data_IF_341686549205
#
_entry.id   IF_341686549205
#
_cell.length_a   1.000
_cell.length_b   1.000
_cell.length_c   1.000
_cell.angle_alpha   90.00
_cell.angle_beta   90.00
_cell.angle_gamma   90.00
#
_symmetry.space_group_name_H-M   'P 1'
#
loop_
_entity.id
_entity.type
_entity.pdbx_description
1 polymer ?
#
# COMPACT_ATOMS: atom_id res chain seq x y z
N UNK A 1 -4.51 -21.90 5.91
CA UNK A 1 -5.28 -22.28 7.40
C UNK A 1 -6.07 -21.82 8.20
N UNK A 2 -5.88 -20.29 8.39
CA UNK A 2 -6.49 -19.20 9.00
C UNK A 2 -8.04 -19.29 8.69
N UNK A 3 -7.72 -18.74 7.59
CA UNK A 3 -8.96 -18.63 6.90
C UNK A 3 -10.18 -19.71 7.41
N UNK A 4 -9.70 -21.21 7.08
CA UNK A 4 -10.49 -22.35 7.81
C UNK A 4 -11.30 -22.15 9.15
N UNK A 5 -9.86 -22.20 9.82
CA UNK A 5 -10.31 -22.31 11.07
C UNK A 5 -11.13 -20.61 11.80
N UNK A 6 -11.22 -19.79 10.95
CA UNK A 6 -12.17 -18.40 11.85
C UNK A 6 -13.38 -18.80 10.50
N UNK A 7 -13.23 -19.84 9.82
CA UNK A 7 -14.78 -20.20 8.96
C UNK A 7 -15.29 -20.97 10.31
N UNK A 8 -14.64 -21.93 11.08
CA UNK A 8 -14.82 -23.18 12.11
C UNK A 8 -15.09 -22.23 13.34
N UNK A 9 -14.35 -21.39 13.82
CA UNK A 9 -15.18 -20.55 15.09
C UNK A 9 -16.23 -19.60 14.63
N UNK A 10 -16.16 -18.98 13.73
CA UNK A 10 -17.62 -18.40 12.78
C UNK A 10 -18.96 -19.47 13.31
N UNK A 11 -18.73 -20.26 12.33
CA UNK A 11 -20.26 -21.33 12.34
C UNK A 11 -20.30 -22.07 14.23
N UNK A 12 -19.38 -21.88 15.29
CA UNK A 12 -19.65 -22.55 16.64
C UNK A 12 -20.04 -21.46 16.78
N UNK A 13 -19.35 -20.37 17.15
CA UNK A 13 -20.25 -19.37 17.54
C UNK A 13 -22.13 -18.86 17.42
N UNK A 14 -22.06 -19.53 16.10
CA UNK A 14 -23.18 -18.98 15.51
C UNK A 14 -24.42 -20.30 15.97
N UNK A 15 -23.88 -21.66 15.95
CA UNK A 15 -24.56 -22.71 16.42
C UNK A 15 -24.61 -22.37 18.22
N UNK A 16 -24.06 -22.01 19.09
CA UNK A 16 -24.04 -21.85 20.12
C UNK A 16 -24.64 -20.27 20.45
N UNK A 17 -24.99 -19.46 19.71
CA UNK A 17 -25.39 -17.69 20.05
C UNK A 17 -24.83 -16.93 20.52
N UNK A 18 -23.46 -17.47 20.45
CA UNK A 18 -22.24 -16.40 21.38
C UNK A 18 -21.94 -15.19 20.45
N UNK A 19 -21.88 -13.94 20.81
CA UNK A 19 -22.40 -12.53 20.02
C UNK A 19 -20.60 -12.65 20.23
N UNK A 20 -19.80 -12.83 20.76
CA UNK A 20 -18.31 -12.31 21.18
C UNK A 20 -17.52 -13.55 20.31
N UNK A 21 -18.32 -14.76 20.20
CA UNK A 21 -16.95 -15.46 19.16
C UNK A 21 -17.38 -14.93 17.87
N UNK A 22 -18.60 -14.79 17.46
CA UNK A 22 -19.21 -14.12 16.28
C UNK A 22 -18.79 -13.14 16.06
N UNK A 23 -18.04 -11.63 16.57
CA UNK A 23 -17.83 -10.89 16.51
C UNK A 23 -16.03 -11.27 16.29
N UNK A 24 -15.73 -11.83 16.93
CA UNK A 24 -14.05 -11.85 16.41
C UNK A 24 -13.96 -12.42 15.89
N UNK A 25 -14.93 -13.63 15.60
CA UNK A 25 -13.97 -14.45 14.03
C UNK A 25 -14.22 -13.55 12.73
N UNK A 26 -15.74 -13.09 12.64
CA UNK A 26 -15.83 -12.16 11.57
C UNK A 26 -14.82 -10.64 11.90
N UNK A 27 -14.70 -10.33 12.67
CA UNK A 27 -13.53 -9.03 12.83
C UNK A 27 -11.82 -9.66 12.01
N UNK A 28 -11.46 -10.98 12.22
CA UNK A 28 -9.97 -11.98 11.86
C UNK A 28 -10.68 -12.71 10.81
N UNK A 29 -12.07 -12.64 10.01
CA UNK A 29 -12.33 -13.06 8.57
C UNK A 29 -12.13 -11.91 8.00
N UNK A 30 -12.57 -10.56 8.07
CA UNK A 30 -12.24 -9.67 7.40
C UNK A 30 -11.21 -9.37 6.87
N UNK A 31 -9.80 -8.88 8.05
CA UNK A 31 -8.52 -8.96 7.71
C UNK A 31 -8.08 -9.69 7.31
N UNK A 32 -8.31 -11.42 6.86
CA UNK A 32 -7.95 -12.54 6.70
C UNK A 32 -8.26 -12.32 5.02
N UNK A 33 -9.44 -12.12 4.74
CA UNK A 33 -10.07 -11.88 3.45
C UNK A 33 -9.22 -10.69 2.71
N UNK A 34 -9.30 -9.72 3.07
CA UNK A 34 -8.36 -8.46 2.73
C UNK A 34 -7.01 -8.57 2.18
N UNK A 35 -6.44 -9.46 3.02
CA UNK A 35 -4.85 -10.16 2.97
C UNK A 35 -4.71 -11.02 1.47
N UNK A 36 -5.68 -12.39 1.40
CA UNK A 36 -6.07 -12.96 0.20
C UNK A 36 -6.72 -12.18 -0.95
N UNK A 37 -7.40 -10.43 -0.49
CA UNK A 37 -7.67 -9.88 -1.75
C UNK A 37 -9.13 -10.44 -2.34
N UNK A 38 -9.98 -10.86 -1.39
CA UNK A 38 -11.20 -11.02 -1.27
C UNK A 38 -12.19 -10.30 -0.88
N UNK A 39 -12.01 -8.56 -1.57
CA UNK A 39 -12.49 -7.86 -0.66
C UNK A 39 -13.77 -7.49 -0.31
N UNK A 40 -15.14 -8.17 -1.30
CA UNK A 40 -16.39 -8.63 -0.75
C UNK A 40 -16.59 -9.21 0.57
N UNK A 41 -16.14 -10.55 0.66
CA UNK A 41 -15.68 -11.21 1.79
C UNK A 41 -15.39 -10.43 3.24
N UNK A 42 -14.12 -9.60 2.88
CA UNK A 42 -13.72 -8.69 3.77
C UNK A 42 -14.40 -7.80 4.46
N UNK A 43 -14.96 -7.10 3.16
CA UNK A 43 -16.05 -5.82 3.73
C UNK A 43 -17.30 -6.70 4.65
N UNK A 44 -18.27 -8.26 3.58
CA UNK A 44 -19.41 -8.68 4.47
C UNK A 44 -19.06 -8.77 5.90
N UNK A 45 -17.78 -9.65 5.87
CA UNK A 45 -17.44 -9.60 7.52
C UNK A 45 -16.87 -8.27 8.37
N UNK A 46 -16.51 -7.76 7.85
CA UNK A 46 -16.08 -6.27 8.83
C UNK A 46 -17.52 -5.52 8.93
N UNK A 47 -18.20 -5.38 8.32
CA UNK A 47 -19.58 -4.74 8.43
C UNK A 47 -20.63 -5.84 9.65
N UNK A 48 -20.67 -7.30 9.49
CA UNK A 48 -21.21 -7.67 10.58
C UNK A 48 -20.10 -8.13 11.96
N UNK A 49 -19.47 -7.87 11.32
CA UNK A 49 -18.15 -7.51 12.99
C UNK A 49 -18.56 -6.24 13.80
N UNK A 50 -18.94 -5.36 12.85
CA UNK A 50 -19.39 -3.99 13.02
C UNK A 50 -20.99 -3.84 14.22
N UNK A 51 -21.68 -4.27 13.36
CA UNK A 51 -23.06 -4.80 14.00
C UNK A 51 -22.96 -5.16 15.43
N UNK A 52 -21.72 -6.09 15.16
CA UNK A 52 -21.80 -6.77 16.66
C UNK A 52 -21.23 -6.00 17.36
N UNK A 53 -20.27 -5.49 17.10
CA UNK A 53 -19.51 -4.32 18.23
C UNK A 53 -20.73 -2.96 18.69
N UNK A 54 -21.76 -2.98 17.96
CA UNK A 54 -22.45 -2.01 18.58
C UNK A 54 -23.08 -2.52 20.06
N UNK A 55 -23.93 -3.94 19.54
CA UNK A 55 -24.52 -4.80 20.65
C UNK A 55 -23.70 -4.96 21.71
N UNK A 56 -21.88 -4.93 21.61
CA UNK A 56 -21.54 -5.14 22.60
C UNK A 56 -20.51 -4.28 23.02
N UNK A 57 -21.06 -2.94 23.20
CA UNK A 57 -20.94 -1.76 23.32
C UNK A 57 -19.64 -1.24 24.03
N UNK A 58 -19.35 -2.13 25.54
CA UNK A 58 -18.08 -2.15 26.06
C UNK A 58 -17.14 -2.71 25.59
N UNK A 59 -17.17 -3.56 24.26
CA UNK A 59 -15.89 -3.94 23.71
C UNK A 59 -15.36 -3.78 22.97
N UNK A 60 -14.78 -2.51 23.53
CA UNK A 60 -13.69 -1.43 22.87
C UNK A 60 -12.37 -2.48 21.62
N UNK A 61 -12.30 -2.90 21.93
CA UNK A 61 -11.39 -3.55 21.38
C UNK A 61 -12.11 -4.13 19.65
N UNK A 62 -13.35 -5.20 20.11
CA UNK A 62 -13.78 -5.90 18.91
C UNK A 62 -14.38 -4.47 17.92
N UNK A 63 -14.54 -2.88 18.63
CA UNK A 63 -15.11 -1.94 17.99
C UNK A 63 -13.78 -1.45 17.07
N UNK A 64 -12.85 -1.43 17.47
CA UNK A 64 -11.53 -0.37 16.77
C UNK A 64 -11.01 -1.73 15.66
N UNK A 65 -10.83 -2.60 16.12
CA UNK A 65 -10.28 -4.06 15.28
C UNK A 65 -10.72 -4.14 14.10
N UNK A 66 -12.38 -4.31 14.46
CA UNK A 66 -13.24 -4.49 12.95
C UNK A 66 -13.50 -3.75 12.30
N UNK A 67 -13.38 -2.26 12.83
CA UNK A 67 -13.06 -1.20 11.84
C UNK A 67 -11.37 -1.09 11.24
N UNK A 68 -10.67 -1.44 11.98
CA UNK A 68 -9.03 -1.30 11.37
C UNK A 68 -9.43 -2.52 10.08
N UNK A 69 -10.07 -3.45 9.94
CA UNK A 69 -10.36 -4.64 9.15
C UNK A 69 -10.63 -4.34 7.84
N UNK A 70 -11.82 -3.40 8.04
CA UNK A 70 -12.39 -2.63 6.53
C UNK A 70 -11.76 -1.51 6.48
N UNK A 71 -11.12 -0.42 7.51
CA UNK A 71 -9.61 0.40 6.54
C UNK A 71 -8.74 0.15 5.63
N UNK A 72 -8.11 -1.70 6.15
CA UNK A 72 -7.18 -2.26 5.03
C UNK A 72 -7.73 -2.69 4.33
N UNK A 73 -8.97 -3.08 4.15
CA UNK A 73 -10.02 -3.39 2.81
C UNK A 73 -9.95 -2.23 1.75
N UNK A 74 -10.19 -1.14 2.12
CA UNK A 74 -10.55 0.19 1.43
C UNK A 74 -8.89 0.76 1.09
N UNK A 75 -8.26 0.81 1.97
CA UNK A 75 -6.90 1.05 1.56
C UNK A 75 -6.28 0.22 0.42
N UNK A 76 -6.19 -1.31 0.16
CA UNK A 76 -6.22 -2.39 -0.75
C UNK A 76 -7.06 -1.44 -1.96
N UNK A 77 -8.10 -1.35 -1.81
CA UNK A 77 -9.03 -1.17 -2.79
C UNK A 77 -8.30 0.20 -3.37
N UNK A 78 -7.75 0.87 -2.78
CA UNK A 78 -7.73 2.61 -3.28
C UNK A 78 -8.74 3.81 -2.98
N UNK A 79 -9.55 3.48 -1.90
CA UNK A 79 -11.04 3.87 -1.52
C UNK A 79 -10.42 5.31 -0.62
N UNK A 80 -10.35 6.23 -0.77
CA UNK A 80 -9.76 7.14 -0.31
C UNK A 80 -10.68 7.60 0.56
N UNK A 81 -12.17 8.13 0.53
CA UNK A 81 -12.81 8.60 1.26
C UNK A 81 -13.54 7.66 2.70
N UNK A 82 -13.69 6.21 2.13
CA UNK A 82 -13.84 5.04 2.85
C UNK A 82 -12.98 5.22 4.02
N UNK A 83 -11.64 5.42 3.69
CA UNK A 83 -10.36 5.63 4.67
C UNK A 83 -10.63 6.91 5.40
N UNK A 84 -10.53 8.04 5.34
CA UNK A 84 -11.01 9.23 5.80
C UNK A 84 -12.87 8.89 6.98
N UNK A 85 -13.47 8.12 6.40
CA UNK A 85 -14.36 8.01 6.68
C UNK A 85 -14.51 6.98 8.09
N UNK A 86 -13.64 5.96 8.11
CA UNK A 86 -13.02 5.09 8.83
C UNK A 86 -12.28 5.60 10.36
N UNK A 87 -11.27 6.37 9.48
CA UNK A 87 -10.61 7.19 10.46
C UNK A 87 -10.90 8.30 11.21
N UNK A 88 -12.10 9.11 10.93
CA UNK A 88 -12.84 10.52 11.31
C UNK A 88 -13.69 9.43 12.97
N UNK A 89 -14.25 7.79 12.51
CA UNK A 89 -15.17 7.33 13.54
C UNK A 89 -13.84 6.73 14.48
N UNK A 90 -13.11 6.33 14.47
CA UNK A 90 -12.25 5.90 14.94
C UNK A 90 -10.96 6.94 15.84
N UNK A 91 -10.91 7.86 15.60
CA UNK A 91 -10.62 9.36 16.37
C UNK A 91 -11.89 9.62 17.38
N UNK A 92 -12.70 10.21 16.57
CA UNK A 92 -14.16 10.14 16.94
C UNK A 92 -14.37 9.29 18.85
N UNK A 93 -14.30 7.87 18.60
CA UNK A 93 -14.52 6.88 19.54
C UNK A 93 -13.05 6.42 19.98
N UNK A 94 -11.91 7.11 19.84
CA UNK A 94 -10.92 7.58 20.76
C UNK A 94 -10.77 8.34 21.71
N UNK A 95 -10.98 9.93 21.18
CA UNK A 95 -11.83 10.69 22.22
C UNK A 95 -12.64 11.04 23.28
N UNK A 96 -13.87 10.09 22.73
CA UNK A 96 -15.01 10.22 23.67
C UNK A 96 -14.42 9.09 24.79
N UNK A 97 -13.82 8.06 24.48
CA UNK A 97 -13.52 6.85 25.12
C UNK A 97 -12.22 6.83 25.93
N UNK A 98 -11.90 7.82 25.79
CA UNK A 98 -10.12 7.82 26.01
C UNK A 98 -9.54 6.39 25.95
N UNK A 99 -9.72 6.34 24.09
CA UNK A 99 -8.81 4.75 24.35
C UNK A 99 -8.06 4.94 22.79
N UNK A 100 -6.52 5.40 24.03
CA UNK A 100 -5.50 5.85 22.64
C UNK A 100 -4.92 5.07 21.33
N UNK A 101 -5.49 3.44 21.67
CA UNK A 101 -5.32 2.62 20.34
C UNK A 101 -6.64 3.15 19.37
N UNK A 102 -7.57 3.25 19.43
CA UNK A 102 -8.66 3.72 18.19
C UNK A 102 -8.16 4.52 18.16
N UNK A 103 -7.44 6.15 18.60
CA UNK A 103 -7.12 7.12 17.86
C UNK A 103 -5.55 6.68 17.56
N UNK A 104 -4.78 5.92 17.75
CA UNK A 104 -3.54 5.62 16.76
C UNK A 104 -3.85 5.01 15.54
N UNK A 105 -5.02 3.87 15.52
CA UNK A 105 -4.88 3.46 14.17
C UNK A 105 -6.17 4.30 13.69
N UNK A 106 -7.03 5.91 13.75
CA UNK A 106 -7.54 6.74 13.51
C UNK A 106 -6.80 7.17 12.71
N UNK A 107 -5.90 8.12 13.52
CA UNK A 107 -4.59 8.43 12.59
C UNK A 107 -4.06 7.48 11.42
N UNK A 108 -4.04 6.52 11.31
CA UNK A 108 -3.04 5.59 10.03
C UNK A 108 -4.22 5.70 9.12
N UNK A 109 -5.54 5.16 9.27
CA UNK A 109 -6.28 5.22 8.43
C UNK A 109 -7.14 6.58 7.64
N UNK A 110 -6.55 7.95 8.55
CA UNK A 110 -6.96 9.26 7.93
C UNK A 110 -5.27 9.34 7.04
N UNK A 111 -4.26 9.29 7.46
CA UNK A 111 -3.34 8.93 6.15
C UNK A 111 -3.42 7.76 5.47
N UNK A 112 -3.84 6.92 5.58
CA UNK A 112 -3.93 6.02 4.53
C UNK A 112 -4.61 6.43 3.40
N UNK A 113 -5.89 7.61 3.87
CA UNK A 113 -7.33 8.18 3.02
C UNK A 113 -6.24 9.32 1.71
N UNK A 114 -5.17 10.19 2.71
CA UNK A 114 -4.87 11.10 2.53
C UNK A 114 -4.02 10.30 1.48
N UNK A 115 -3.29 9.65 1.74
CA UNK A 115 -2.24 9.35 0.73
C UNK A 115 -2.67 8.61 -0.54
N UNK A 116 -3.68 7.82 -0.37
CA UNK A 116 -4.65 7.17 -1.64
C UNK A 116 -5.45 8.29 -2.68
N UNK A 117 -5.28 9.30 -1.54
CA UNK A 117 -5.88 10.69 -2.63
C UNK A 117 -4.94 11.44 -3.06
N UNK A 118 -3.54 10.72 -2.95
CA UNK A 118 -2.29 11.79 -3.48
C UNK A 118 -1.74 12.94 -2.61
N UNK A 119 -2.18 13.27 -1.32
CA UNK A 119 -1.93 14.44 -0.62
C UNK A 119 -1.35 14.09 0.59
N UNK A 120 0.43 13.71 0.31
CA UNK A 120 1.54 13.38 0.75
C UNK A 120 2.23 13.91 2.27
N UNK A 121 1.48 15.13 2.06
CA UNK A 121 1.96 16.11 3.14
C UNK A 121 0.86 15.83 4.26
N UNK A 122 -0.85 15.54 4.03
CA UNK A 122 -1.72 15.95 5.26
C UNK A 122 -1.69 14.02 5.51
N UNK A 123 -0.64 12.94 4.75
CA UNK A 123 -0.86 11.55 5.33
C UNK A 123 0.08 11.72 6.19
N UNK A 124 1.52 12.15 5.89
CA UNK A 124 2.45 12.67 6.57
C UNK A 124 2.12 12.88 7.99
N UNK A 125 2.00 14.05 8.08
CA UNK A 125 1.28 14.56 9.36
C UNK A 125 0.07 13.44 10.27
N UNK A 126 -0.38 12.65 9.82
CA UNK A 126 -1.63 11.50 10.23
C UNK A 126 -0.74 10.39 10.80
N UNK A 127 0.42 10.16 10.19
CA UNK A 127 1.17 9.35 10.60
C UNK A 127 2.34 9.04 11.71
N UNK A 128 2.60 10.53 11.43
CA UNK A 128 3.68 11.25 12.42
C UNK A 128 2.76 11.39 13.87
N UNK A 129 2.21 11.76 13.55
CA UNK A 129 0.85 11.93 14.61
C UNK A 129 0.50 10.32 15.52
N UNK A 130 0.51 9.18 14.69
CA UNK A 130 -0.10 7.92 14.89
C UNK A 130 0.96 7.41 16.14
N UNK A 131 2.26 7.64 15.50
CA UNK A 131 3.68 7.44 16.15
C UNK A 131 3.82 7.73 16.99
N UNK A 132 3.84 9.58 17.40
CA UNK A 132 4.06 9.79 18.61
C UNK A 132 2.93 9.04 20.06
N UNK A 133 1.72 9.17 19.55
CA UNK A 133 0.70 9.12 20.66
C UNK A 133 0.68 7.18 20.87
N UNK A 134 1.18 6.43 20.11
CA UNK A 134 1.35 5.13 20.53
C UNK A 134 1.95 4.88 21.53
N UNK A 135 1.67 4.28 23.28
CA UNK A 135 2.13 3.71 23.80
C UNK A 135 2.74 2.24 23.68
N UNK A 136 2.00 2.11 22.81
CA UNK A 136 2.55 0.50 22.17
C UNK A 136 3.24 0.30 21.15
N UNK A 137 4.54 -0.42 21.23
CA UNK A 137 5.51 -0.60 20.05
C UNK A 137 4.89 -1.28 18.84
N UNK A 138 4.14 -2.21 18.52
CA UNK A 138 3.19 -2.90 17.72
C UNK A 138 2.87 -1.33 16.80
N UNK A 139 1.65 -0.66 17.69
CA UNK A 139 0.83 0.71 16.55
C UNK A 139 2.02 1.67 16.35
N UNK A 140 3.28 1.52 17.11
CA UNK A 140 4.05 2.71 16.32
C UNK A 140 4.66 2.42 15.57
N UNK A 141 5.13 0.57 15.53
CA UNK A 141 5.36 0.41 14.10
C UNK A 141 4.53 0.67 12.79
N UNK A 142 3.77 0.20 13.04
CA UNK A 142 2.65 0.04 11.96
C UNK A 142 2.47 1.49 11.83
N UNK A 143 2.50 2.88 12.40
CA UNK A 143 2.43 4.04 11.85
C UNK A 143 3.38 4.47 11.12
N UNK A 144 4.80 3.62 11.28
CA UNK A 144 6.10 3.84 10.87
C UNK A 144 5.93 3.64 9.64
N UNK A 145 5.79 2.11 9.63
CA UNK A 145 5.67 1.54 8.10
C UNK A 145 4.93 2.73 7.35
N UNK A 146 4.25 3.12 7.24
CA UNK A 146 3.15 3.64 6.36
C UNK A 146 3.78 5.23 6.36
N UNK A 147 4.90 5.70 7.26
CA UNK A 147 5.30 6.94 7.18
C UNK A 147 6.07 7.21 6.28
N UNK A 148 7.44 5.53 6.36
CA UNK A 148 8.29 5.65 5.59
C UNK A 148 7.74 5.42 3.85
N UNK A 149 7.20 4.85 3.66
CA UNK A 149 6.51 4.34 2.73
C UNK A 149 6.03 6.01 1.63
N UNK A 150 5.41 6.20 2.65
CA UNK A 150 4.90 7.84 2.13
C UNK A 150 6.29 8.95 2.15
N UNK A 151 7.02 9.23 3.21
CA UNK A 151 7.84 10.10 2.54
C UNK A 151 8.92 9.34 1.48
N UNK A 152 8.98 8.45 0.98
CA UNK A 152 9.73 7.87 -0.12
C UNK A 152 8.24 8.63 -1.32
N UNK A 153 7.53 8.22 -1.32
CA UNK A 153 6.75 9.18 -2.64
C UNK A 153 6.61 10.25 -2.51
N UNK A 154 6.62 10.94 -1.20
CA UNK A 154 6.77 12.65 -1.68
C UNK A 154 8.31 13.23 -1.67
N UNK A 155 9.25 12.04 -2.09
CA UNK A 155 10.95 12.50 -2.12
C UNK A 155 11.52 12.96 -1.17
N UNK A 156 11.04 12.55 -0.01
CA UNK A 156 11.64 12.63 0.99
C UNK A 156 12.42 11.75 1.61
N UNK A 157 13.58 11.47 0.95
CA UNK A 157 14.53 10.28 1.16
C UNK A 157 15.49 9.73 1.77
N UNK A 158 15.50 11.03 3.04
CA UNK A 158 16.37 11.15 3.95
C UNK A 158 15.74 10.16 5.49
N UNK A 159 14.60 11.10 5.65
CA UNK A 159 13.73 10.86 6.18
C UNK A 159 12.72 9.83 5.88
N UNK A 160 12.39 9.18 4.67
CA UNK A 160 12.44 7.49 4.42
C UNK A 160 13.06 6.76 4.83
N UNK A 161 14.39 6.58 4.67
CA UNK A 161 15.33 5.94 4.65
C UNK A 161 15.48 5.38 6.18
N UNK A 162 15.46 6.64 7.22
CA UNK A 162 15.71 6.97 8.54
C UNK A 162 14.54 5.66 9.03
N UNK A 163 13.38 5.91 8.85
CA UNK A 163 12.29 5.33 9.25
C UNK A 163 12.31 4.28 8.83
N UNK A 164 12.13 3.57 7.45
CA UNK A 164 12.53 2.18 6.70
C UNK A 164 13.29 1.49 7.42
N UNK A 165 14.48 1.83 7.59
CA UNK A 165 15.46 0.92 8.32
C UNK A 165 15.27 0.43 9.56
N UNK A 166 14.53 1.10 10.08
CA UNK A 166 14.41 1.08 11.75
C UNK A 166 13.24 0.27 11.47
N UNK A 167 12.52 0.12 10.55
CA UNK A 167 11.28 -1.42 10.80
C UNK A 167 11.54 -2.35 10.11
N UNK A 168 12.63 -2.33 8.87
CA UNK A 168 13.51 -3.81 8.92
C UNK A 168 14.09 -4.17 9.81
N UNK A 169 15.02 -3.90 10.29
CA UNK A 169 15.48 -3.85 12.16
C UNK A 169 14.49 -4.34 12.85
N UNK A 170 13.75 -3.89 12.57
CA UNK A 170 12.31 -4.22 14.37
C UNK A 170 11.59 -5.84 13.73
N UNK A 171 11.64 -5.69 12.22
CA UNK A 171 11.04 -7.15 11.67
C UNK A 171 11.85 -8.10 11.65
N UNK A 172 13.74 -7.85 11.62
CA UNK A 172 14.70 -8.92 11.63
C UNK A 172 14.67 -9.49 12.90
N UNK A 173 14.57 -8.59 14.01
CA UNK A 173 14.66 -8.90 15.24
C UNK A 173 13.38 -9.92 15.99
N UNK A 174 12.33 -9.37 15.65
CA UNK A 174 10.99 -9.86 15.80
C UNK A 174 10.35 -10.85 15.18
N UNK A 175 10.81 -11.29 14.04
CA UNK A 175 10.41 -11.76 13.27
C UNK A 175 8.78 -11.67 12.39
N UNK A 176 8.72 -10.38 11.97
CA UNK A 176 7.82 -9.75 11.49
C UNK A 176 7.98 -10.10 9.77
N UNK A 177 8.31 -11.04 9.62
CA UNK A 177 8.08 -11.61 7.86
C UNK A 177 7.06 -10.90 6.69
N UNK A 178 5.49 -10.81 7.41
CA UNK A 178 4.49 -10.41 7.17
C UNK A 178 4.71 -8.94 6.86
N UNK A 179 5.15 -8.27 7.53
CA UNK A 179 5.48 -6.41 6.72
C UNK A 179 6.34 -6.22 5.72
N UNK A 180 7.75 -7.23 5.85
CA UNK A 180 8.80 -6.73 5.41
C UNK A 180 9.06 -6.73 3.86
N UNK A 181 8.34 -7.81 3.12
CA UNK A 181 8.03 -7.10 1.68
C UNK A 181 7.92 -6.00 1.56
N UNK A 182 6.80 -5.41 2.06
CA UNK A 182 6.37 -3.77 1.72
C UNK A 182 7.42 -2.80 2.12
N UNK A 183 8.03 -2.74 3.08
CA UNK A 183 9.30 -1.69 3.53
C UNK A 183 10.52 -1.94 2.57
N UNK A 184 10.77 -3.37 2.74
CA UNK A 184 12.08 -3.68 1.67
C UNK A 184 11.82 -3.14 -0.10
N UNK A 185 10.96 -3.08 -0.05
CA UNK A 185 10.41 -2.54 -1.36
C UNK A 185 10.41 -0.67 -1.56
N UNK A 186 10.05 -0.38 -0.37
CA UNK A 186 10.16 1.14 -0.86
C UNK A 186 11.86 1.64 -0.08
N UNK A 187 12.34 0.58 0.87
CA UNK A 187 13.82 0.97 1.02
C UNK A 187 14.68 0.36 -0.04
N UNK A 188 14.17 -0.17 -0.70
CA UNK A 188 14.76 -0.29 -1.97
C UNK A 188 14.70 0.64 -3.11
N UNK A 189 14.02 1.64 -3.40
CA UNK A 189 13.50 2.75 -4.20
C UNK A 189 14.76 4.25 -3.15
N UNK A 190 14.20 3.54 -2.00
CA UNK A 190 15.52 4.90 -1.35
C UNK A 190 16.96 4.68 -1.84
N UNK A 191 17.49 3.36 -1.72
CA UNK A 191 18.72 2.89 -2.01
C UNK A 191 19.13 3.43 -3.49
N UNK A 192 18.10 3.12 -4.40
CA UNK A 192 18.25 3.21 -6.17
C UNK A 192 18.28 4.71 -6.16
N UNK A 193 18.12 5.81 -5.59
CA UNK A 193 17.75 6.95 -5.81
C UNK A 193 19.08 7.81 -4.66
N UNK A 194 19.59 6.89 -3.85
CA UNK A 194 20.89 7.32 -3.78
C UNK A 194 21.77 6.77 -4.26
N UNK A 195 21.83 6.45 -5.36
CA UNK A 195 22.95 5.93 -6.56
C UNK A 195 23.52 4.41 -6.41
N UNK A 196 22.29 3.42 -5.61
CA UNK A 196 22.98 2.29 -5.28
C UNK A 196 21.83 1.22 -6.49
N UNK A 197 21.55 1.64 -7.74
CA UNK A 197 20.58 0.84 -8.86
C UNK A 197 20.75 -0.91 -8.44
N UNK A 198 21.89 -1.10 -8.08
CA UNK A 198 21.75 -3.19 -8.08
C UNK A 198 21.63 -3.54 -6.44
N UNK A 199 22.08 -3.07 -5.99
CA UNK A 199 21.35 -2.85 -4.41
C UNK A 199 19.90 -2.90 -4.30
N UNK A 200 19.66 -1.71 -4.66
CA UNK A 200 17.82 -1.10 -4.73
C UNK A 200 17.01 -2.38 -5.20
N UNK A 201 17.73 -2.76 -6.34
CA UNK A 201 16.64 -3.59 -7.36
C UNK A 201 16.80 -4.92 -6.77
N UNK A 202 17.87 -5.28 -5.94
CA UNK A 202 18.05 -6.78 -5.74
C UNK A 202 17.00 -6.85 -4.59
N UNK A 203 16.69 -6.13 -3.48
CA UNK A 203 15.72 -5.32 -2.64
C UNK A 203 14.39 -5.41 -3.01
N UNK A 204 14.11 -4.84 -4.25
CA UNK A 204 12.89 -4.90 -4.72
C UNK A 204 12.28 -6.56 -5.46
N UNK A 205 13.43 -7.26 -6.17
CA UNK A 205 13.25 -8.39 -6.33
C UNK A 205 13.06 -9.72 -4.97
N UNK A 206 14.10 -9.39 -4.04
CA UNK A 206 13.68 -10.23 -2.37
C UNK A 206 12.26 -9.87 -2.24
N UNK A 207 11.99 -8.53 -2.19
CA UNK A 207 9.85 -8.35 -2.09
C UNK A 207 9.00 -8.89 -2.86
N UNK A 208 9.61 -8.76 -4.75
CA UNK A 208 8.53 -9.21 -5.07
C UNK A 208 8.75 -11.14 -4.84
N UNK A 209 9.62 -11.57 -5.03
CA UNK A 209 10.10 -13.16 -4.86
C UNK A 209 8.58 -13.84 -3.46
N UNK A 210 9.56 -13.24 -2.45
CA UNK A 210 8.20 -13.47 -1.11
C UNK A 210 7.03 -12.92 -0.95
N UNK A 211 6.37 -12.32 -1.82
CA UNK A 211 5.06 -11.63 -2.15
C UNK A 211 4.90 -12.97 -3.03
N UNK A 212 4.99 -13.45 -3.58
CA UNK A 212 4.62 -14.78 -4.93
C UNK A 212 4.98 -15.54 -4.07
N UNK A 213 6.24 -15.97 -3.41
CA UNK A 213 5.84 -17.50 -2.33
C UNK A 213 4.87 -17.25 -1.46
N UNK A 214 4.48 -16.68 -0.98
CA UNK A 214 3.72 -16.08 0.27
C UNK A 214 2.18 -16.07 0.35
N UNK A 215 1.69 -15.84 -1.86
CA UNK A 215 0.58 -15.69 -2.50
C UNK A 215 0.22 -14.11 -2.21
N UNK A 216 0.73 -13.03 -1.51
CA UNK A 216 0.22 -12.15 -1.34
C UNK A 216 0.07 -10.90 -2.45
N UNK A 217 -1.10 -11.34 -3.56
CA UNK A 217 -1.20 -10.07 -4.56
C UNK A 217 -1.27 -8.82 -4.39
N UNK A 218 -1.60 -8.60 -3.08
CA UNK A 218 -1.47 -6.50 -3.65
C UNK A 218 0.01 -6.59 -3.08
N UNK A 219 0.84 -6.82 -2.56
CA UNK A 219 2.24 -6.54 -2.72
C UNK A 219 2.48 -6.56 -3.75
N UNK A 220 2.76 -8.18 -4.09
CA UNK A 220 3.08 -8.48 -5.62
C UNK A 220 2.50 -7.66 -6.87
N UNK A 221 1.97 -7.16 -6.90
CA UNK A 221 1.21 -6.45 -7.55
C UNK A 221 1.65 -4.63 -7.48
N UNK A 222 1.93 -3.93 -6.40
CA UNK A 222 2.82 -2.94 -5.64
C UNK A 222 4.46 -2.84 -6.40
N UNK A 223 4.81 -4.39 -5.93
CA UNK A 223 6.40 -4.06 -6.25
C UNK A 223 6.76 -4.48 -7.70
N UNK A 224 5.51 -4.76 -8.52
CA UNK A 224 6.15 -5.18 -9.60
C UNK A 224 5.47 -4.09 -10.31
N UNK A 225 4.55 -2.93 -9.78
CA UNK A 225 4.61 -1.56 -9.77
C UNK A 225 5.69 -0.62 -9.96
N UNK A 226 6.47 -0.73 -8.40
CA UNK A 226 7.66 -0.21 -8.30
C UNK A 226 8.76 -0.54 -8.95
N UNK A 227 8.94 -1.84 -9.41
CA UNK A 227 9.97 -2.56 -10.22
C UNK A 227 9.73 -1.59 -11.90
N UNK A 228 8.30 -1.38 -12.42
CA UNK A 228 8.72 -0.94 -13.28
C UNK A 228 8.68 0.33 -13.79
N UNK A 229 8.23 1.44 -12.69
CA UNK A 229 8.42 2.89 -12.19
C UNK A 229 10.16 2.83 -12.41
N UNK A 230 11.14 2.40 -11.74
CA UNK A 230 12.50 2.51 -11.87
C UNK A 230 13.01 2.01 -13.09
N UNK A 231 12.62 1.29 -13.91
CA UNK A 231 12.52 1.16 -15.01
C UNK A 231 12.70 2.35 -15.48
N UNK A 232 11.10 2.46 -16.02
CA UNK A 232 10.60 3.63 -16.65
C UNK A 232 11.49 4.99 -16.45
N UNK A 233 11.91 5.12 -15.07
CA UNK A 233 12.95 6.29 -14.40
C UNK A 233 14.39 6.21 -15.75
N UNK A 234 14.71 5.31 -15.63
CA UNK A 234 16.15 5.08 -16.49
C UNK A 234 15.63 5.43 -18.17
N UNK A 235 14.67 4.57 -18.74
CA UNK A 235 14.31 5.26 -20.20
C UNK A 235 14.31 6.65 -20.18
N UNK A 236 13.60 7.41 -19.22
CA UNK A 236 13.57 9.21 -19.21
C UNK A 236 14.90 9.58 -18.89
N UNK A 237 15.97 8.86 -18.45
CA UNK A 237 17.06 9.53 -18.87
C UNK A 237 17.58 9.95 -17.10
N UNK A 238 16.79 9.71 -16.15
CA UNK A 238 16.94 9.69 -14.77
C UNK A 238 17.86 8.51 -13.91
N UNK A 239 18.90 8.33 -14.86
CA UNK A 239 19.75 7.47 -14.26
C UNK A 239 21.43 8.51 -13.60
N UNK A 240 22.36 7.16 -12.99
CA UNK A 240 23.65 8.12 -12.02
C UNK A 240 24.00 9.17 -12.97
N UNK A 241 24.23 10.12 -12.66
CA UNK A 241 24.75 11.49 -13.09
C UNK A 241 26.09 11.63 -12.96
N UNK A 242 27.09 10.95 -11.86
CA UNK A 242 28.58 11.36 -11.73
C UNK A 242 29.29 10.14 -11.70
N UNK A 243 30.74 9.92 -11.98
CA UNK A 243 31.36 8.72 -12.59
C UNK A 243 31.40 8.22 -11.50
N UNK A 244 31.43 8.48 -10.20
CA UNK A 244 32.09 7.58 -9.37
C UNK A 244 30.48 6.50 -8.86
N UNK A 245 29.02 7.21 -9.05
CA UNK A 245 28.12 6.62 -9.10
C UNK A 245 27.72 5.97 -10.57
N UNK A 246 28.16 6.02 -11.72
CA UNK A 246 28.48 4.55 -13.15
C UNK A 246 29.26 4.04 -12.74
N UNK A 247 30.21 4.19 -12.09
CA UNK A 247 31.26 2.74 -11.75
C UNK A 247 30.89 1.80 -10.51
N UNK A 248 30.24 2.50 -9.87
CA UNK A 248 29.58 1.50 -8.95
C UNK A 248 28.22 0.88 -9.46
N UNK A 249 27.55 1.44 -10.39
CA UNK A 249 26.38 0.49 -11.11
C UNK A 249 27.26 -0.30 -12.51
N UNK A 250 28.00 0.16 -13.10
CA UNK A 250 28.46 -0.97 -13.93
C UNK A 250 28.18 -2.17 -14.49
N UNK A 251 27.32 -2.85 -13.70
CA UNK A 251 27.17 -4.17 -13.87
C UNK A 251 26.13 -4.12 -14.48
N UNK A 252 24.83 -3.23 -13.82
CA UNK A 252 23.56 -3.00 -14.06
C UNK A 252 23.38 -1.82 -15.53
N UNK A 253 24.69 -1.14 -15.48
CA UNK A 253 24.34 -0.58 -16.93
C UNK A 253 24.80 -1.56 -18.33
N UNK A 254 25.96 -2.39 -18.19
CA UNK A 254 25.95 -3.26 -19.55
C UNK A 254 24.92 -4.45 -19.12
N UNK A 255 24.36 -5.07 -18.10
CA UNK A 255 23.11 -6.27 -17.97
C UNK A 255 22.08 -5.47 -18.46
N UNK A 256 21.22 -4.78 -17.34
CA UNK A 256 19.88 -4.52 -17.69
C UNK A 256 19.66 -3.20 -18.08
N UNK A 257 20.34 -2.43 -18.12
CA UNK A 257 20.32 -0.73 -18.94
C UNK A 257 19.30 -0.90 -20.53
N UNK A 258 20.40 -1.86 -21.13
CA UNK A 258 19.64 -2.20 -22.28
C UNK A 258 18.37 -2.60 -22.70
N UNK A 259 17.77 -3.21 -22.05
CA UNK A 259 16.82 -3.94 -21.95
C UNK A 259 15.77 -3.03 -20.92
N UNK A 260 15.54 -1.90 -20.54
CA UNK A 260 14.85 -1.45 -19.08
C UNK A 260 13.76 -0.56 -20.25
N UNK A 261 13.44 -0.67 -21.24
CA UNK A 261 12.36 -0.64 -21.99
C UNK A 261 11.39 -1.94 -21.92
N UNK A 262 11.70 -2.71 -22.19
CA UNK A 262 11.18 -4.20 -22.10
C UNK A 262 11.07 -4.52 -20.61
N UNK A 263 11.57 -4.59 -19.67
CA UNK A 263 11.81 -4.53 -18.38
C UNK A 263 10.44 -3.61 -17.83
N UNK A 264 10.57 -2.16 -18.23
CA UNK A 264 9.09 -1.39 -17.61
C UNK A 264 8.53 -1.47 -18.38
N UNK A 265 7.65 -2.56 -19.15
CA UNK A 265 6.52 -2.91 -20.31
C UNK A 265 6.11 -3.86 -19.24
N UNK A 266 7.06 -4.72 -19.37
CA UNK A 266 6.66 -6.14 -18.73
C UNK A 266 6.54 -5.89 -17.12
N UNK A 267 6.91 -5.35 -16.42
CA UNK A 267 6.66 -5.26 -14.79
C UNK A 267 5.24 -4.35 -14.63
N UNK A 268 5.19 -3.24 -15.61
CA UNK A 268 3.99 -2.58 -15.44
C UNK A 268 2.71 -3.06 -16.05
N UNK A 269 3.13 -4.06 -16.91
CA UNK A 269 1.88 -4.73 -17.29
C UNK A 269 1.18 -6.18 -16.61
N UNK A 270 2.42 -6.07 -15.81
CA UNK A 270 2.25 -7.55 -14.85
C UNK A 270 1.63 -6.79 -13.76
N UNK A 271 1.80 -5.89 -13.12
CA UNK A 271 1.60 -4.68 -12.26
C UNK A 271 -0.32 -4.14 -12.55
N UNK A 272 -0.47 -4.07 -13.98
CA UNK A 272 -1.91 -3.82 -14.75
C UNK A 272 -2.69 -4.81 -14.16
N UNK A 273 -1.95 -6.21 -14.67
CA UNK A 273 -2.98 -7.55 -15.25
C UNK A 273 -3.73 -7.87 -13.22
N UNK A 274 -2.46 -8.03 -12.22
CA UNK A 274 -2.79 -8.13 -10.87
C UNK A 274 -3.39 -7.61 -10.19
N UNK A 275 -3.35 -6.12 -10.37
CA UNK A 275 -4.28 -5.15 -9.73
C UNK A 275 -5.81 -5.23 -9.83
N UNK A 276 -5.56 -5.45 -11.51
CA UNK A 276 -7.02 -5.58 -12.34
C UNK A 276 -7.61 -7.08 -11.78
N UNK A 277 -7.14 -8.06 -11.48
CA UNK A 277 -7.24 -9.20 -11.26
C UNK A 277 -8.20 -9.06 -9.65
N UNK A 278 -7.62 -8.51 -8.52
CA UNK A 278 -7.86 -8.46 -7.50
C UNK A 278 -9.02 -7.17 -6.98
N UNK A 279 -9.07 -6.15 -8.22
CA UNK A 279 -9.97 -5.28 -7.63
C UNK A 279 -8.94 -3.86 -6.85
N UNK A 280 -7.53 -4.17 -7.27
CA UNK A 280 -6.78 -2.70 -6.36
C UNK A 280 -6.88 -1.32 -7.89
N UNK A 281 -7.60 -0.65 -7.19
CA UNK A 281 -7.93 0.48 -8.24
C UNK A 281 -6.88 1.57 -8.23
N UNK A 282 -6.21 1.71 -6.77
CA UNK A 282 -5.01 2.80 -6.65
C UNK A 282 -4.07 2.47 -7.57
N UNK A 283 -3.44 1.16 -7.43
CA UNK A 283 -2.18 0.61 -7.75
C UNK A 283 -2.64 0.38 -9.43
N UNK A 284 -3.77 -0.29 -10.14
CA UNK A 284 -3.75 -0.14 -11.46
C UNK A 284 -4.10 1.24 -11.72
N UNK A 285 -3.84 2.14 -11.22
CA UNK A 285 -4.48 3.74 -11.95
C UNK A 285 -2.78 4.00 -12.34
N UNK A 286 -2.21 3.82 -11.12
CA UNK A 286 -0.93 4.19 -11.06
C UNK A 286 -0.25 3.52 -11.88
N UNK A 287 -0.06 2.22 -12.00
CA UNK A 287 0.26 1.77 -13.55
C UNK A 287 0.38 1.98 -14.71
N UNK A 288 -1.45 2.23 -14.49
CA UNK A 288 -1.84 2.92 -16.07
C UNK A 288 -1.58 4.22 -16.25
N UNK A 289 -0.90 5.11 -15.35
CA UNK A 289 -0.08 6.32 -15.97
C UNK A 289 1.66 6.35 -16.24
N UNK A 290 1.91 5.27 -15.86
CA UNK A 290 3.45 4.89 -15.25
C UNK A 290 3.28 3.98 -17.21
N UNK A 291 2.60 3.19 -17.11
CA UNK A 291 3.08 2.52 -18.83
C UNK A 291 2.58 3.17 -19.81
N UNK A 292 1.77 4.64 -19.67
CA UNK A 292 1.40 5.02 -20.55
C UNK A 292 2.54 6.76 -20.74
N UNK A 293 2.84 6.71 -19.43
CA UNK A 293 4.65 7.53 -19.56
C UNK A 293 5.85 6.61 -21.05
N UNK A 294 5.24 5.45 -20.57
CA UNK A 294 6.68 4.65 -21.06
C UNK A 294 6.44 4.35 -22.53
N UNK A 295 5.00 4.86 -22.96
CA UNK A 295 4.27 4.48 -24.40
C UNK A 295 4.88 6.12 -25.06
N UNK A 296 3.99 7.22 -24.15
CA UNK A 296 5.26 8.27 -24.66
C UNK A 296 6.24 8.23 -25.53
N UNK A 297 7.17 8.01 -23.96
CA UNK A 297 8.77 8.15 -24.95
C UNK A 297 8.95 7.22 -25.68
N UNK A 298 8.48 6.19 -26.30
CA UNK A 298 8.28 5.48 -27.71
C UNK A 298 7.48 5.76 -28.48
N UNK A 299 7.14 7.23 -28.46
CA UNK A 299 6.44 8.19 -29.33
C UNK A 299 4.67 7.12 -29.71
N UNK A 300 4.42 6.07 -29.18
CA UNK A 300 3.19 5.23 -29.06
C UNK A 300 1.86 6.24 -28.62
N UNK A 301 1.61 7.53 -29.07
CA UNK A 301 0.47 8.05 -28.47
C UNK A 301 -0.64 7.74 -28.49
N UNK A 302 -1.35 7.23 -29.39
CA UNK A 302 -2.73 6.82 -29.19
C UNK A 302 -2.98 5.58 -27.77
N UNK A 303 -1.68 4.22 -27.63
CA UNK A 303 -1.79 4.03 -26.49
C UNK A 303 -1.50 4.28 -25.45
N UNK A 304 -0.66 5.51 -25.69
CA UNK A 304 -0.08 6.21 -23.90
C UNK A 304 -1.56 7.44 -23.80
N UNK A 305 -2.40 7.58 -24.56
CA UNK A 305 -3.78 7.83 -24.45
C UNK A 305 -4.96 6.87 -23.81
N UNK A 306 -4.60 6.01 -24.20
CA UNK A 306 -5.70 5.12 -23.67
C UNK A 306 -5.46 4.23 -22.41
N UNK A 307 -3.88 4.72 -21.63
CA UNK A 307 -3.84 3.99 -20.18
C UNK A 307 -3.57 5.17 -19.48
N UNK A 308 -3.83 6.58 -19.62
CA UNK A 308 -3.87 7.55 -19.34
C UNK A 308 -5.42 8.07 -19.10
N UNK A 309 -6.32 7.86 -20.28
CA UNK A 309 -7.76 7.52 -19.90
C UNK A 309 -8.45 6.57 -18.81
N UNK A 310 -7.68 5.75 -19.13
CA UNK A 310 -7.89 4.36 -17.86
C UNK A 310 -7.74 4.87 -16.69
N UNK A 311 -6.40 5.40 -16.29
CA UNK A 311 -5.83 5.96 -15.04
C UNK A 311 -7.01 6.90 -14.86
N UNK A 312 -7.65 7.92 -15.87
CA UNK A 312 -8.38 8.85 -15.03
C UNK A 312 -9.38 8.44 -14.59
N UNK A 313 -10.31 7.78 -15.61
CA UNK A 313 -11.57 6.84 -15.07
C UNK A 313 -11.19 6.49 -13.58
N UNK A 314 -10.20 5.47 -13.33
CA UNK A 314 -10.19 4.63 -12.04
C UNK A 314 -10.13 6.00 -11.18
N UNK A 315 -9.32 6.78 -11.16
CA UNK A 315 -8.69 7.83 -10.04
C UNK A 315 -10.36 8.81 -9.60
N UNK A 316 -11.06 8.86 -10.75
CA UNK A 316 -12.92 9.80 -10.92
C UNK A 316 -13.32 8.56 -9.81
N UNK A 317 -13.17 7.23 -10.09
CA UNK A 317 -14.16 6.05 -9.24
C UNK A 317 -13.62 6.04 -7.60
N UNK A 318 -12.03 6.24 -7.62
CA UNK A 318 -11.75 6.05 -5.84
C UNK A 318 -11.89 7.16 -5.28
N UNK A 319 -11.82 8.48 -6.48
CA UNK A 319 -12.30 9.87 -5.76
C UNK A 319 -10.70 10.77 -5.09
N UNK A 320 -9.51 9.73 -5.96
CA UNK A 320 -8.26 10.32 -5.91
C UNK A 320 -7.66 11.21 -6.22
N UNK A 321 -7.99 12.65 -5.89
CA UNK A 321 -7.82 13.88 -6.28
C UNK A 321 -6.51 14.36 -6.65
N UNK A 322 -5.49 14.13 -6.11
CA UNK A 322 -3.65 14.39 -6.50
C UNK A 322 -3.06 13.60 -7.54
N UNK A 323 -3.84 12.08 -7.54
CA UNK A 323 -3.34 11.74 -8.94
C UNK A 323 -4.15 11.59 -9.82
N UNK A 324 -6.02 12.19 -10.00
CA UNK A 324 -6.27 12.57 -11.03
C UNK A 324 -5.95 13.61 -11.49
N UNK A 325 -5.40 14.38 -10.91
CA UNK A 325 -4.81 15.82 -11.28
C UNK A 325 -3.40 15.75 -12.01
N UNK A 326 -2.50 14.82 -11.38
CA UNK A 326 -1.51 13.76 -12.10
C UNK A 326 -1.69 13.54 -13.71
N UNK A 327 -2.61 12.85 -13.48
CA UNK A 327 -3.02 12.07 -14.89
C UNK A 327 -3.84 12.70 -15.82
N UNK A 328 -4.15 13.81 -15.50
CA UNK A 328 -5.05 14.90 -16.39
C UNK A 328 -4.22 15.60 -17.71
N UNK A 329 -2.91 16.46 -16.18
CA UNK A 329 -1.54 16.66 -16.50
C UNK A 329 -1.03 15.59 -17.75
N UNK A 330 -0.69 14.20 -17.31
CA UNK A 330 0.09 13.78 -18.43
C UNK A 330 -0.62 13.27 -19.66
N UNK A 331 -1.97 13.77 -19.68
CA UNK A 331 -2.83 13.25 -20.71
C UNK A 331 -2.97 14.56 -21.66
N UNK A 332 -2.60 16.16 -20.89
CA UNK A 332 -2.72 17.20 -21.83
C UNK A 332 -1.27 17.51 -22.27
N UNK A 333 -0.14 16.76 -21.30
CA UNK A 333 1.09 16.34 -22.14
C UNK A 333 1.14 15.37 -23.86
N UNK A 334 0.25 14.77 -23.93
CA UNK A 334 0.39 13.99 -25.23
C UNK A 334 -0.48 14.75 -26.16
N UNK A 335 -0.26 15.72 -26.33
CA UNK A 335 -0.72 16.83 -27.45
C UNK A 335 0.07 16.76 -29.06
#
# INVERSE_FOLDING_TARGET
DSYQHLCRALELGEEIGNQQVIGYACTWLSWTCSDLCLFDKAIHFGEKAQEISRILASDHYLFFKSLAGLGQTYWFKGESKKNLEIGRILLDYGRRHSNIRSSVVGHIYTGCGHSAAGNFTSAIECFKRATEIAADPFYSHWGRIFLGATYAQNGQFKEAEEALREIVSYCEDFGCEYVRPFDSGFLGIVVIVKGDISQGLRMLEEARQSSLENERKFLYAMIEHLLGKVYLQIVQGEGPKSLSLLAKNIGFLIKDAPFATKKAEEHLTKAIEVAKEIGARGILGEACIDLGLLYKERGRTDQAREYVSEAIRLFEQCEAEGYLKQAKGVLASLR
#
